data_IF_741077808448
#
_entry.id   IF_741077808448
#
_cell.length_a   1.000
_cell.length_b   1.000
_cell.length_c   1.000
_cell.angle_alpha   90.00
_cell.angle_beta   90.00
_cell.angle_gamma   90.00
#
_symmetry.space_group_name_H-M   'P 1'
#
loop_
_entity.id
_entity.type
_entity.pdbx_description
1 polymer ?
#
# COMPACT_ATOMS: atom_id res chain seq x y z
N UNK A 1 4.75 9.44 8.31
CA UNK A 1 5.24 8.93 7.18
C UNK A 1 6.10 7.63 7.19
N UNK A 2 5.29 6.27 7.37
CA UNK A 2 5.39 5.11 7.19
C UNK A 2 6.33 4.66 5.88
N UNK A 3 7.39 3.92 6.49
CA UNK A 3 8.08 3.76 4.99
C UNK A 3 8.51 1.96 5.35
N UNK A 4 7.76 0.94 4.75
CA UNK A 4 8.08 -0.65 4.93
C UNK A 4 8.51 -1.16 3.47
N UNK A 5 9.52 -2.13 3.34
CA UNK A 5 9.45 -2.77 2.25
C UNK A 5 8.86 -4.92 2.65
N UNK A 6 8.41 -4.73 1.74
CA UNK A 6 7.63 -6.31 1.48
C UNK A 6 8.52 -7.04 0.34
N UNK A 7 9.22 -8.18 0.84
CA UNK A 7 9.30 -8.54 -0.44
C UNK A 7 7.98 -9.74 -1.32
N UNK A 8 7.95 -9.40 -2.17
CA UNK A 8 7.18 -10.16 -3.30
C UNK A 8 7.25 -11.48 -3.85
N UNK A 9 7.40 -12.52 -3.33
CA UNK A 9 7.65 -13.83 -3.62
C UNK A 9 6.72 -14.95 -3.63
N UNK A 10 6.46 -16.06 -4.36
CA UNK A 10 5.47 -17.28 -4.26
C UNK A 10 5.74 -17.60 -2.56
N UNK A 11 5.46 -17.15 -1.70
CA UNK A 11 5.13 -17.62 -0.30
C UNK A 11 3.62 -17.84 -0.30
N UNK A 12 3.38 -18.83 -0.76
CA UNK A 12 1.82 -19.44 -0.57
C UNK A 12 1.34 -19.67 0.51
N UNK A 13 -0.02 -18.54 0.72
CA UNK A 13 -0.49 -18.91 1.86
C UNK A 13 0.17 -18.71 3.73
N UNK A 14 0.80 -18.24 3.65
CA UNK A 14 1.01 -17.61 5.28
C UNK A 14 1.36 -15.90 5.20
N UNK A 15 0.33 -15.31 5.67
CA UNK A 15 0.43 -13.80 6.01
C UNK A 15 1.34 -13.21 7.07
N UNK A 16 2.69 -13.68 6.87
CA UNK A 16 4.08 -13.90 7.75
C UNK A 16 4.82 -13.04 7.00
N UNK A 17 5.02 -12.54 5.58
CA UNK A 17 6.18 -11.96 5.35
C UNK A 17 6.43 -11.08 5.70
N UNK A 18 7.85 -10.36 6.51
CA UNK A 18 8.66 -9.93 7.41
C UNK A 18 8.67 -8.20 6.51
N UNK A 19 8.02 -7.52 7.39
CA UNK A 19 7.72 -5.98 7.19
C UNK A 19 8.84 -5.80 7.69
N UNK A 20 9.92 -4.69 6.39
CA UNK A 20 10.97 -4.64 7.56
C UNK A 20 10.66 -2.66 7.49
N UNK A 21 10.86 -1.82 8.22
CA UNK A 21 10.51 -0.31 8.39
C UNK A 21 11.73 -0.16 7.98
N UNK A 22 11.57 0.90 7.10
CA UNK A 22 12.74 2.41 6.45
C UNK A 22 12.67 3.23 6.93
N UNK A 23 13.01 3.34 8.45
CA UNK A 23 13.33 4.13 9.41
C UNK A 23 14.71 5.07 8.74
N UNK A 24 15.37 4.36 8.60
CA UNK A 24 17.21 4.48 8.91
C UNK A 24 17.40 3.40 7.52
N UNK A 25 18.86 3.70 6.80
CA UNK A 25 19.23 3.19 5.84
C UNK A 25 19.04 1.84 5.76
N UNK A 26 18.76 1.39 4.82
CA UNK A 26 18.37 -0.18 4.30
C UNK A 26 18.88 -0.62 3.60
N UNK A 27 19.92 -1.73 3.24
CA UNK A 27 20.97 -2.28 2.43
C UNK A 27 20.14 -3.95 2.20
N UNK A 28 20.24 -4.04 1.23
CA UNK A 28 19.49 -5.32 0.25
C UNK A 28 20.81 -5.95 -0.34
N UNK A 29 21.40 -7.01 -0.22
CA UNK A 29 22.49 -8.03 -0.96
C UNK A 29 21.71 -9.57 -0.65
N UNK A 30 22.54 -10.11 -1.23
CA UNK A 30 22.81 -11.56 -1.33
C UNK A 30 24.11 -12.17 -0.35
N UNK A 31 23.82 -13.02 0.51
CA UNK A 31 24.76 -13.74 1.68
C UNK A 31 25.72 -14.13 0.85
N UNK A 32 27.18 -14.05 0.80
CA UNK A 32 28.16 -15.10 0.10
C UNK A 32 28.46 -16.22 0.79
N UNK A 33 27.52 -16.74 1.58
CA UNK A 33 27.80 -18.59 1.85
C UNK A 33 27.58 -19.17 1.09
N UNK A 34 27.60 -19.31 -0.55
CA UNK A 34 26.34 -20.10 -1.17
C UNK A 34 25.54 -20.28 -1.00
N UNK A 35 24.58 -19.73 -0.41
CA UNK A 35 22.93 -20.19 -0.07
C UNK A 35 21.79 -19.30 -1.01
N UNK A 36 22.77 -18.49 -1.54
CA UNK A 36 22.27 -17.32 -2.09
C UNK A 36 20.59 -16.73 -1.28
N UNK A 37 20.94 -16.62 -0.45
CA UNK A 37 19.80 -16.11 0.56
C UNK A 37 19.59 -14.87 0.34
N UNK A 38 18.97 -13.79 0.17
CA UNK A 38 19.08 -12.35 -0.07
C UNK A 38 18.23 -11.81 1.14
N UNK A 39 18.87 -10.33 1.90
CA UNK A 39 18.79 -9.93 3.27
C UNK A 39 18.38 -8.62 3.05
N UNK A 40 17.89 -8.32 4.15
CA UNK A 40 17.62 -6.66 4.04
C UNK A 40 18.75 -6.34 5.44
N UNK A 41 19.59 -5.70 5.40
CA UNK A 41 20.29 -4.92 6.72
C UNK A 41 19.54 -3.68 7.03
N UNK A 42 19.20 -3.88 8.60
CA UNK A 42 18.87 -2.40 8.68
C UNK A 42 20.06 -2.08 10.05
N UNK A 43 19.70 -0.73 10.81
CA UNK A 43 20.84 -0.32 11.68
C UNK A 43 20.48 -1.53 12.62
N UNK A 44 19.37 -2.28 12.78
CA UNK A 44 19.61 -2.98 14.53
C UNK A 44 19.48 -4.83 13.93
N UNK A 45 19.49 -5.07 12.50
CA UNK A 45 19.51 -6.22 12.00
C UNK A 45 19.50 -6.78 11.20
N UNK A 46 19.81 -8.17 11.03
CA UNK A 46 19.95 -8.56 9.37
C UNK A 46 18.57 -9.89 8.81
N UNK A 47 17.63 -8.81 8.34
CA UNK A 47 16.49 -9.86 7.99
C UNK A 47 16.62 -10.80 6.83
N UNK A 48 16.11 -12.23 6.83
CA UNK A 48 16.30 -13.00 5.57
C UNK A 48 14.42 -12.41 4.75
N UNK A 49 14.20 -12.11 3.51
CA UNK A 49 13.48 -11.85 3.03
C UNK A 49 12.97 -13.27 2.31
N UNK A 50 13.10 -14.19 2.59
CA UNK A 50 12.85 -15.62 2.53
C UNK A 50 12.24 -16.39 0.66
N UNK A 51 13.36 -15.34 -0.16
CA UNK A 51 14.22 -15.56 -1.31
C UNK A 51 15.51 -15.57 -1.75
N UNK A 52 15.68 -16.52 -2.76
CA UNK A 52 16.81 -16.72 -2.85
C UNK A 52 17.29 -16.10 -4.35
N UNK A 53 18.33 -15.66 -4.56
CA UNK A 53 18.46 -15.35 -5.97
C UNK A 53 20.15 -15.37 -6.67
N UNK A 54 20.87 -15.93 -7.37
CA UNK A 54 22.24 -15.80 -7.52
C UNK A 54 22.67 -14.82 -8.52
N UNK A 55 21.64 -13.78 -9.25
CA UNK A 55 22.02 -12.87 -9.41
C UNK A 55 22.31 -11.52 -8.73
N UNK A 56 21.51 -11.65 -7.38
CA UNK A 56 21.64 -10.33 -5.82
C UNK A 56 23.52 -10.47 -6.12
N UNK A 57 23.87 -9.08 -6.09
CA UNK A 57 25.14 -8.41 -5.52
C UNK A 57 25.22 -8.80 -4.43
N UNK A 58 26.62 -9.42 -3.99
CA UNK A 58 26.95 -9.39 -2.52
C UNK A 58 27.37 -8.20 -1.81
N UNK A 59 27.51 -8.00 -0.57
CA UNK A 59 27.77 -7.09 0.24
C UNK A 59 29.34 -6.72 -0.16
N UNK A 60 29.93 -5.86 -0.27
CA UNK A 60 31.43 -5.83 -0.84
C UNK A 60 31.78 -4.43 -0.04
N UNK A 61 33.26 -4.81 0.96
CA UNK A 61 33.80 -4.24 1.75
C UNK A 61 33.03 -3.44 2.88
N UNK A 62 32.19 -4.46 3.26
CA UNK A 62 30.76 -3.82 4.22
C UNK A 62 30.02 -2.67 3.79
N UNK A 63 30.02 -2.69 2.61
CA UNK A 63 29.04 -1.49 1.73
C UNK A 63 27.87 -2.50 0.56
N UNK A 64 26.73 -2.64 1.22
CA UNK A 64 25.58 -2.82 0.63
C UNK A 64 25.39 -2.46 -1.13
N UNK A 65 25.31 -3.48 -2.14
CA UNK A 65 25.17 -3.04 -3.31
C UNK A 65 24.26 -2.33 -4.00
N UNK A 66 22.67 -2.38 -3.29
CA UNK A 66 21.38 -1.68 -3.13
C UNK A 66 21.52 -1.22 -1.60
N UNK A 67 20.51 0.47 -1.68
CA UNK A 67 20.92 1.31 -0.34
C UNK A 67 19.52 1.58 -0.27
N UNK A 68 18.40 1.91 0.46
CA UNK A 68 17.27 2.65 0.54
C UNK A 68 17.20 3.46 1.72
N UNK A 69 17.02 4.42 1.78
CA UNK A 69 17.14 5.46 2.84
C UNK A 69 16.05 6.25 2.81
N UNK A 70 15.58 6.55 3.80
CA UNK A 70 14.74 7.56 4.17
C UNK A 70 15.00 8.79 3.49
N UNK A 71 13.76 9.46 2.83
CA UNK A 71 14.23 10.88 2.77
C UNK A 71 12.72 11.72 2.90
N UNK A 72 12.65 13.14 2.61
CA UNK A 72 12.26 14.26 3.12
C UNK A 72 10.68 14.05 2.54
N UNK A 73 10.89 13.39 1.26
CA UNK A 73 9.48 12.97 0.13
C UNK A 73 9.65 12.08 0.04
N UNK A 74 10.10 10.98 0.78
CA UNK A 74 9.54 9.61 0.05
C UNK A 74 10.85 8.44 0.78
N UNK A 75 11.25 7.63 -0.05
CA UNK A 75 12.32 6.79 -0.22
C UNK A 75 13.39 6.66 -1.38
N UNK A 76 14.74 7.24 -0.83
CA UNK A 76 15.65 7.26 -2.07
C UNK A 76 15.89 5.87 -2.17
N UNK A 77 16.10 5.46 -3.74
CA UNK A 77 16.89 3.89 -4.33
C UNK A 77 18.02 4.26 -4.61
N UNK A 78 18.88 3.70 -4.24
CA UNK A 78 20.32 3.60 -4.55
C UNK A 78 21.27 2.92 -5.71
N UNK A 79 21.35 2.53 -6.41
CA UNK A 79 22.77 1.21 -6.74
C UNK A 79 23.65 1.73 -6.60
N UNK A 80 24.41 1.26 -5.23
CA UNK A 80 25.49 1.36 -4.96
C UNK A 80 27.16 0.62 -6.13
N UNK A 81 26.42 -0.56 -5.77
CA UNK A 81 27.64 -1.60 -6.75
C UNK A 81 27.07 -2.69 -6.91
N UNK A 82 25.42 -2.84 -7.35
CA UNK A 82 24.98 -4.32 -7.98
C UNK A 82 25.35 -4.04 -9.84
N UNK A 83 25.90 -4.64 -10.03
CA UNK A 83 26.48 -4.66 -11.25
C UNK A 83 24.77 -4.76 -12.40
N UNK A 84 24.03 -5.46 -11.68
CA UNK A 84 22.87 -5.53 -12.33
C UNK A 84 22.31 -4.46 -12.47
N UNK A 85 21.34 -3.82 -13.06
CA UNK A 85 20.89 -2.45 -12.99
C UNK A 85 19.54 -2.80 -12.09
N UNK A 86 18.97 -1.62 -11.12
CA UNK A 86 17.95 -2.22 -10.18
C UNK A 86 16.78 -1.57 -11.48
N UNK A 87 15.58 -2.04 -11.36
CA UNK A 87 14.20 -1.65 -11.92
C UNK A 87 13.37 -1.11 -10.95
N UNK A 88 13.01 0.42 -11.05
CA UNK A 88 12.03 0.58 -10.46
C UNK A 88 10.79 0.61 -10.79
N UNK A 89 9.59 0.27 -10.52
CA UNK A 89 8.79 0.31 -10.79
C UNK A 89 7.26 1.28 -10.00
N UNK A 90 7.16 2.43 -10.50
CA UNK A 90 5.65 2.69 -10.24
C UNK A 90 4.09 3.05 -10.98
N UNK A 91 3.62 3.24 -10.31
CA UNK A 91 2.33 3.53 -10.75
C UNK A 91 2.60 4.29 -12.48
N UNK A 92 3.43 5.33 -12.68
CA UNK A 92 3.23 6.39 -13.48
C UNK A 92 4.82 5.84 -14.64
N UNK A 93 5.68 4.96 -13.94
CA UNK A 93 6.69 4.91 -14.36
C UNK A 93 7.76 4.09 -14.21
N UNK A 94 8.31 3.29 -15.03
CA UNK A 94 9.42 2.56 -15.29
C UNK A 94 10.71 2.98 -16.13
N UNK A 95 11.51 2.92 -14.35
CA UNK A 95 12.64 3.56 -14.48
C UNK A 95 14.00 2.41 -13.85
N UNK A 96 15.45 2.11 -15.28
CA UNK A 96 16.31 1.45 -14.50
C UNK A 96 17.35 2.24 -13.77
N UNK A 97 18.32 2.28 -12.79
CA UNK A 97 19.21 2.54 -12.47
C UNK A 97 20.61 1.59 -12.00
N UNK A 98 21.28 2.23 -12.49
CA UNK A 98 22.49 1.62 -13.55
C UNK A 98 23.40 2.14 -12.30
N UNK A 99 24.60 0.90 -11.97
CA UNK A 99 25.88 1.09 -11.23
C UNK A 99 26.10 2.78 -10.84
N UNK A 100 25.70 3.66 -9.53
CA UNK A 100 26.11 4.61 -9.26
C UNK A 100 24.84 5.78 -9.12
N UNK A 101 23.40 5.12 -9.74
CA UNK A 101 22.63 5.91 -10.01
C UNK A 101 21.68 5.87 -8.77
N UNK A 102 20.60 6.74 -8.49
CA UNK A 102 19.89 6.79 -7.31
C UNK A 102 18.16 7.42 -7.95
N UNK A 103 17.16 6.92 -7.39
CA UNK A 103 16.21 7.73 -7.64
C UNK A 103 15.74 7.88 -6.01
N UNK A 104 14.43 8.99 -6.24
CA UNK A 104 13.50 9.20 -5.08
C UNK A 104 12.32 9.23 -5.92
N UNK A 105 11.76 7.65 -4.70
CA UNK A 105 9.95 7.39 -4.83
C UNK A 105 9.45 8.08 -3.71
N UNK A 106 8.54 8.77 -4.43
CA UNK A 106 7.48 9.64 -3.38
C UNK A 106 6.35 8.71 -3.06
N UNK A 107 6.18 7.39 -3.92
CA UNK A 107 4.66 6.55 -3.62
C UNK A 107 5.04 5.39 -3.59
N UNK A 108 4.26 4.33 -3.93
CA UNK A 108 4.42 3.25 -3.71
C UNK A 108 4.81 2.69 -4.74
N UNK A 109 6.33 1.96 -5.13
CA UNK A 109 6.76 1.41 -5.76
C UNK A 109 8.00 -0.03 -5.99
N UNK A 110 7.80 -1.04 -6.78
CA UNK A 110 8.60 -1.94 -7.00
C UNK A 110 9.99 -1.92 -7.49
N UNK A 111 10.61 -2.64 -6.73
CA UNK A 111 11.82 -2.56 -6.52
C UNK A 111 12.16 -3.50 -7.06
N UNK A 112 12.41 -4.18 -8.17
CA UNK A 112 13.37 -5.68 -8.64
C UNK A 112 14.75 -5.29 -8.67
N UNK A 113 15.55 -6.59 -8.01
CA UNK A 113 17.03 -6.64 -7.71
C UNK A 113 17.23 -7.86 -8.00
N UNK A 114 18.33 -7.99 -9.23
CA UNK A 114 18.37 -9.08 -9.71
C UNK A 114 17.11 -9.66 -10.63
N UNK A 115 17.21 -10.76 -10.89
CA UNK A 115 16.20 -11.34 -11.84
C UNK A 115 14.79 -11.88 -11.47
N UNK A 116 14.86 -12.33 -10.00
CA UNK A 116 14.01 -12.97 -9.39
C UNK A 116 13.87 -12.32 -7.48
N UNK A 117 14.13 -11.20 -7.50
CA UNK A 117 14.02 -10.78 -6.27
C UNK A 117 12.86 -9.53 -6.96
N UNK A 118 11.65 -9.11 -6.27
CA UNK A 118 11.08 -8.13 -6.50
C UNK A 118 10.19 -7.47 -5.15
N UNK A 119 10.48 -6.53 -4.70
CA UNK A 119 10.08 -5.87 -3.04
C UNK A 119 9.41 -4.78 -3.40
N UNK A 120 8.21 -4.98 -3.08
CA UNK A 120 7.21 -3.93 -3.04
C UNK A 120 7.53 -2.76 -1.74
N UNK A 121 8.14 -2.01 -1.94
CA UNK A 121 8.61 -0.53 -1.10
C UNK A 121 7.15 0.37 -1.10
N UNK A 122 6.83 0.46 -0.15
CA UNK A 122 5.10 1.14 0.24
C UNK A 122 5.80 2.67 0.80
N UNK A 123 5.31 3.93 0.12
CA UNK A 123 5.61 4.96 1.06
C UNK A 123 4.00 5.73 1.46
N UNK A 124 3.88 5.41 2.45
CA UNK A 124 2.58 5.70 3.34
C UNK A 124 2.93 7.32 3.51
N UNK A 125 2.68 8.61 2.26
CA UNK A 125 2.58 9.62 3.06
C UNK A 125 2.18 9.65 4.81
N UNK A 126 2.76 10.39 5.19
CA UNK A 126 1.74 10.93 6.76
C UNK A 126 0.39 11.59 6.70
N UNK A 127 -0.47 11.04 6.15
CA UNK A 127 -1.45 11.08 6.42
C UNK A 127 -1.38 10.36 8.06
N UNK A 128 -1.91 10.77 8.85
CA UNK A 128 -2.31 10.40 10.30
C UNK A 128 -3.33 9.33 9.90
N UNK A 129 -3.13 8.12 8.85
CA UNK A 129 -3.84 7.19 9.14
C UNK A 129 -3.12 6.45 10.58
N UNK A 130 -3.57 6.62 11.62
CA UNK A 130 -3.79 6.01 12.61
C UNK A 130 -4.58 4.91 12.48
N UNK A 131 -3.86 3.48 12.72
CA UNK A 131 -4.41 2.71 12.59
C UNK A 131 -5.80 2.58 13.59
N UNK A 132 -6.83 2.18 12.82
CA UNK A 132 -8.02 2.15 13.42
C UNK A 132 -7.86 2.07 15.55
N UNK A 133 -7.33 0.86 15.20
CA UNK A 133 -6.87 0.07 16.91
C UNK A 133 -5.88 1.20 17.65
N UNK A 134 -5.15 2.43 17.17
CA UNK A 134 -4.80 3.52 17.59
C UNK A 134 -5.54 4.14 18.19
N UNK A 135 -6.34 4.77 17.11
CA UNK A 135 -7.71 5.67 16.95
C UNK A 135 -8.70 5.22 18.10
N UNK A 136 -8.87 3.89 18.08
CA UNK A 136 -9.92 3.62 19.40
C UNK A 136 -8.95 3.43 20.22
N UNK A 137 -8.24 3.53 20.62
CA UNK A 137 -7.01 3.64 22.25
C UNK A 137 -6.85 5.10 22.09
N UNK A 138 -6.82 6.24 21.26
CA UNK A 138 -6.89 7.68 21.63
C UNK A 138 -8.43 8.18 21.45
N UNK A 139 -10.05 7.46 21.34
CA UNK A 139 -10.65 8.14 20.89
C UNK A 139 -11.84 7.18 22.12
N UNK A 140 -11.30 6.56 23.17
CA UNK A 140 -12.03 5.64 24.19
C UNK A 140 -12.34 7.01 25.60
N UNK A 141 -11.88 8.01 24.94
CA UNK A 141 -12.63 9.14 26.26
C UNK A 141 -14.13 10.19 25.40
N UNK A 142 -13.84 9.99 24.84
CA UNK A 142 -15.43 10.87 24.47
C UNK A 142 -16.00 10.24 22.81
N UNK A 143 -17.09 9.37 23.32
CA UNK A 143 -17.76 9.18 21.99
C UNK A 143 -18.13 9.94 20.43
N UNK A 144 -17.74 9.78 19.43
CA UNK A 144 -17.76 10.38 18.15
C UNK A 144 -19.25 9.97 17.90
N UNK A 145 -19.58 11.17 17.35
CA UNK A 145 -20.99 10.75 16.77
C UNK A 145 -20.85 10.29 14.99
N UNK A 146 -21.66 8.99 15.22
CA UNK A 146 -21.96 8.50 13.84
C UNK A 146 -21.82 8.99 12.73
N UNK A 147 -22.51 10.62 12.30
CA UNK A 147 -22.11 11.50 11.59
C UNK A 147 -20.71 12.20 11.14
N UNK A 148 -19.55 11.90 12.01
CA UNK A 148 -18.59 12.17 12.02
C UNK A 148 -17.63 11.14 11.66
N UNK A 149 -17.98 9.58 11.98
CA UNK A 149 -17.13 8.80 11.02
C UNK A 149 -17.50 8.35 9.56
N UNK A 150 -18.91 8.63 9.60
CA UNK A 150 -19.49 8.46 8.07
C UNK A 150 -18.92 9.67 7.30
N UNK A 151 -18.67 10.89 7.42
CA UNK A 151 -17.65 11.73 6.98
C UNK A 151 -16.52 11.32 6.56
N UNK A 152 -15.96 11.03 7.81
CA UNK A 152 -14.72 9.96 7.27
C UNK A 152 -13.80 9.69 6.11
N UNK A 153 -15.23 8.16 6.50
CA UNK A 153 -15.15 7.55 5.59
C UNK A 153 -15.98 7.84 4.11
N UNK A 154 -16.48 8.88 3.89
CA UNK A 154 -17.00 9.59 2.41
C UNK A 154 -16.02 10.02 1.85
N UNK A 155 -14.97 10.66 2.50
CA UNK A 155 -13.80 11.61 2.06
C UNK A 155 -12.84 10.73 1.75
N UNK A 156 -12.77 9.60 2.25
CA UNK A 156 -11.41 8.47 2.11
C UNK A 156 -12.20 7.86 0.82
N UNK A 157 -13.14 7.38 0.58
CA UNK A 157 -14.14 6.82 -0.86
C UNK A 157 -13.92 7.67 -1.98
N UNK A 158 -13.82 9.15 -1.84
CA UNK A 158 -13.23 10.05 -2.44
C UNK A 158 -12.11 9.70 -3.11
N UNK A 159 -11.06 9.82 -1.79
CA UNK A 159 -9.44 9.85 -2.39
C UNK A 159 -9.16 8.47 -2.98
N UNK A 160 -9.34 7.49 -2.69
CA UNK A 160 -9.34 6.15 -3.07
C UNK A 160 -10.02 5.95 -4.47
N UNK A 161 -10.59 6.50 -4.94
CA UNK A 161 -11.68 6.40 -6.29
C UNK A 161 -10.60 7.41 -7.19
N UNK A 162 -9.65 7.99 -6.98
CA UNK A 162 -8.82 8.29 -7.30
C UNK A 162 -7.28 7.47 -7.91
N UNK A 163 -7.38 6.90 -6.78
CA UNK A 163 -6.04 5.88 -6.71
C UNK A 163 -6.46 5.05 -7.20
N UNK A 164 -6.79 3.97 -6.81
CA UNK A 164 -7.10 2.35 -7.04
C UNK A 164 -8.17 1.43 -7.05
N UNK A 165 -8.59 1.12 -8.16
CA UNK A 165 -9.31 0.15 -7.48
C UNK A 165 -9.52 -0.83 -6.44
N UNK A 166 -8.08 -1.39 -5.91
CA UNK A 166 -8.26 -1.63 -4.39
C UNK A 166 -8.09 -0.99 -3.45
N UNK A 167 -7.90 0.10 -3.47
CA UNK A 167 -8.03 1.08 -1.92
C UNK A 167 -9.57 1.31 -2.18
N UNK A 168 -10.30 1.86 -3.45
CA UNK A 168 -11.86 1.40 -3.41
C UNK A 168 -12.70 0.63 -2.82
N UNK A 169 -12.08 -1.02 -3.09
CA UNK A 169 -12.47 -1.80 -2.48
C UNK A 169 -12.35 -2.50 -0.80
N UNK A 170 -11.28 -1.39 -0.70
CA UNK A 170 -11.24 -1.65 1.11
C UNK A 170 -12.17 -0.69 1.61
N UNK A 171 -12.24 0.54 0.46
CA UNK A 171 -12.99 1.66 1.46
C UNK A 171 -14.56 1.37 1.64
N UNK A 172 -15.18 0.71 0.35
CA UNK A 172 -16.30 0.27 0.11
C UNK A 172 -16.87 -1.26 1.02
N UNK A 173 -15.85 -1.84 1.78
CA UNK A 173 -16.12 -3.06 2.33
C UNK A 173 -16.24 -2.69 4.12
N UNK A 174 -15.37 -1.20 4.34
CA UNK A 174 -15.65 -0.83 5.65
C UNK A 174 -16.67 0.06 5.91
N UNK A 175 -16.82 0.54 4.65
CA UNK A 175 -18.28 1.14 4.72
C UNK A 175 -19.36 1.17 4.45
N UNK A 176 -19.63 -0.28 3.87
CA UNK A 176 -20.15 -1.54 4.26
C UNK A 176 -20.79 -1.89 5.90
N UNK A 177 -20.02 -2.32 6.25
CA UNK A 177 -19.39 -2.54 7.56
C UNK A 177 -19.87 -1.64 8.81
N UNK A 178 -19.54 -0.15 8.69
CA UNK A 178 -20.12 1.14 8.86
C UNK A 178 -21.75 1.05 9.23
N UNK A 179 -21.94 1.09 7.95
CA UNK A 179 -23.59 0.98 7.45
C UNK A 179 -24.37 -0.28 8.49
N UNK A 180 -23.43 -1.69 8.58
CA UNK A 180 -24.48 -2.62 9.09
C UNK A 180 -24.77 -2.21 10.15
N UNK A 181 -23.78 -1.87 11.15
CA UNK A 181 -23.40 -1.42 12.34
C UNK A 181 -24.21 -0.22 13.37
N UNK A 182 -24.61 0.59 12.20
CA UNK A 182 -25.56 1.69 12.40
C UNK A 182 -26.63 1.91 11.30
N UNK A 183 -27.59 1.30 11.98
CA UNK A 183 -28.96 1.57 11.23
C UNK A 183 -29.24 2.97 11.45
N UNK A 184 -29.90 3.19 10.61
CA UNK A 184 -30.90 4.91 10.68
C UNK A 184 -32.15 4.36 9.89
N UNK A 185 -33.21 5.07 10.14
CA UNK A 185 -34.28 4.80 10.01
C UNK A 185 -34.66 5.56 9.05
N UNK A 186 -34.27 5.69 7.57
CA UNK A 186 -34.46 6.49 6.48
C UNK A 186 -35.31 5.41 5.80
N UNK A 187 -35.44 6.02 4.41
CA UNK A 187 -36.25 5.29 3.19
C UNK A 187 -35.06 5.36 2.73
N UNK A 188 -33.63 6.05 2.70
CA UNK A 188 -32.37 6.53 2.11
C UNK A 188 -31.20 5.20 2.55
N UNK A 189 -31.85 4.67 3.43
CA UNK A 189 -30.65 3.69 3.99
C UNK A 189 -30.63 2.17 3.87
N UNK A 190 -31.88 2.04 3.09
CA UNK A 190 -31.73 1.24 2.51
C UNK A 190 -31.50 0.83 0.24
N UNK A 191 -31.44 2.28 0.18
CA UNK A 191 -30.67 2.70 -1.13
C UNK A 191 -29.37 2.78 -1.08
N UNK A 192 -28.75 3.32 0.23
CA UNK A 192 -27.07 3.17 0.16
C UNK A 192 -26.55 1.69 0.14
N UNK A 193 -27.56 0.86 1.68
CA UNK A 193 -26.81 -0.16 1.48
C UNK A 193 -27.30 -1.17 0.19
N UNK A 194 -27.73 -0.99 -0.91
CA UNK A 194 -27.79 -1.80 -2.09
C UNK A 194 -27.07 -1.06 -2.70
N UNK A 195 -26.80 0.02 -3.21
CA UNK A 195 -25.69 1.00 -3.68
C UNK A 195 -24.14 0.40 -3.57
N UNK A 196 -24.10 0.20 -1.94
CA UNK A 196 -22.92 -0.54 -1.81
C UNK A 196 -22.26 -1.58 -1.88
N UNK A 197 -23.31 -2.74 -1.81
CA UNK A 197 -23.95 -3.92 -2.71
C UNK A 197 -23.43 -4.59 -3.99
N UNK A 198 -23.51 -3.13 -4.92
CA UNK A 198 -23.77 -3.20 -6.47
C UNK A 198 -22.32 -2.70 -6.88
N UNK A 199 -22.22 -1.68 -5.77
CA UNK A 199 -20.56 -1.27 -6.48
C UNK A 199 -19.85 -2.62 -5.80
N UNK A 200 -19.94 -2.77 -4.59
CA UNK A 200 -18.83 -4.16 -4.38
C UNK A 200 -19.09 -5.17 -5.10
N UNK A 201 -20.48 -5.91 -6.10
CA UNK A 201 -20.45 -7.11 -6.89
C UNK A 201 -19.89 -6.12 -8.02
N UNK A 202 -19.88 -5.16 -9.07
CA UNK A 202 -19.01 -5.03 -9.84
C UNK A 202 -17.75 -4.31 -9.97
N UNK A 203 -17.11 -4.25 -8.45
CA UNK A 203 -15.79 -4.33 -8.46
C UNK A 203 -15.00 -5.59 -8.18
N UNK A 204 -15.89 -6.76 -7.74
CA UNK A 204 -15.27 -7.84 -7.66
C UNK A 204 -15.00 -8.48 -9.14
N UNK A 205 -15.86 -8.30 -9.74
CA UNK A 205 -16.34 -8.60 -11.04
C UNK A 205 -15.17 -7.95 -12.00
N UNK A 206 -14.92 -6.93 -11.85
CA UNK A 206 -13.57 -5.79 -12.50
C UNK A 206 -12.19 -7.08 -11.96
N UNK A 207 -12.13 -7.20 -10.79
CA UNK A 207 -11.09 -7.78 -10.14
C UNK A 207 -10.88 -9.63 -10.83
N UNK A 208 -12.47 -10.27 -10.85
CA UNK A 208 -11.74 -11.43 -11.87
C UNK A 208 -11.31 -11.47 -12.74
N UNK A 209 -12.22 -9.91 -13.76
CA UNK A 209 -12.49 -10.05 -15.44
C UNK A 209 -11.14 -10.21 -15.80
N UNK A 210 -11.05 -10.71 -17.10
CA UNK A 210 -10.14 -10.70 -18.65
C UNK A 210 -9.03 -9.66 -18.58
N UNK A 211 -9.93 -8.32 -17.87
CA UNK A 211 -9.21 -7.58 -18.20
C UNK A 211 -8.71 -6.34 -16.32
N UNK A 212 -8.16 -6.63 -15.83
CA UNK A 212 -7.63 -6.74 -14.73
C UNK A 212 -7.41 -5.13 -15.16
N UNK A 213 -7.95 -3.81 -14.78
CA UNK A 213 -7.53 -2.97 -15.06
C UNK A 213 -7.46 -2.31 -13.28
N UNK A 214 -6.24 -1.66 -13.03
CA UNK A 214 -5.80 -0.93 -12.22
C UNK A 214 -6.67 0.51 -11.63
N UNK A 215 -6.95 0.87 -12.70
CA UNK A 215 -8.02 2.36 -12.85
C UNK A 215 -9.30 2.18 -12.86
N UNK A 216 -10.21 3.17 -11.75
CA UNK A 216 -11.39 3.57 -12.55
C UNK A 216 -11.52 4.32 -13.54
N UNK A 217 -12.59 4.09 -14.67
CA UNK A 217 -12.88 5.00 -15.25
C UNK A 217 -13.46 6.40 -14.56
N UNK A 218 -14.33 6.87 -15.62
CA UNK A 218 -14.98 8.16 -15.10
C UNK A 218 -16.32 8.01 -14.67
N UNK A 219 -16.93 6.98 -15.35
CA UNK A 219 -18.18 6.72 -15.16
C UNK A 219 -18.14 5.67 -13.38
N UNK A 220 -17.34 5.39 -13.35
CA UNK A 220 -16.95 4.63 -11.80
C UNK A 220 -16.71 5.83 -10.89
N UNK A 221 -15.87 6.40 -11.11
CA UNK A 221 -15.76 7.68 -9.97
C UNK A 221 -16.82 8.40 -9.87
N UNK A 222 -17.79 8.97 -10.79
CA UNK A 222 -19.26 9.46 -10.60
C UNK A 222 -20.07 8.67 -9.97
N UNK A 223 -19.92 7.11 -9.84
CA UNK A 223 -20.87 6.63 -9.44
C UNK A 223 -20.58 6.12 -7.92
N UNK A 224 -19.13 6.25 -7.93
CA UNK A 224 -18.45 6.65 -5.89
C UNK A 224 -18.64 7.96 -5.44
N UNK A 225 -18.62 9.26 -6.60
CA UNK A 225 -18.74 10.37 -5.83
C UNK A 225 -20.51 10.67 -5.35
N UNK A 226 -20.92 10.37 -6.46
CA UNK A 226 -22.58 9.86 -5.84
C UNK A 226 -23.10 9.35 -4.46
N UNK A 227 -22.54 8.23 -4.17
CA UNK A 227 -22.28 7.01 -3.28
C UNK A 227 -21.75 8.04 -1.66
N UNK A 228 -20.18 8.54 -2.21
CA UNK A 228 -20.02 9.81 -0.34
C UNK A 228 -21.04 10.39 -0.34
N UNK A 229 -21.66 11.41 -1.45
CA UNK A 229 -23.03 12.08 -1.51
C UNK A 229 -23.72 11.50 -0.23
N UNK A 230 -24.38 10.65 -0.69
CA UNK A 230 -25.80 10.09 -0.02
C UNK A 230 -25.10 9.89 1.25
N UNK A 231 -23.85 9.01 1.37
CA UNK A 231 -23.77 8.57 3.47
C UNK A 231 -23.36 10.27 4.10
N UNK A 232 -22.64 11.28 2.88
CA UNK A 232 -22.97 12.44 4.14
C UNK A 232 -24.06 12.70 4.64
N UNK A 233 -24.95 12.49 3.39
CA UNK A 233 -26.23 13.32 4.07
C UNK A 233 -27.37 12.24 4.55
N UNK A 234 -26.91 11.01 4.53
CA UNK A 234 -27.71 10.49 5.27
C UNK A 234 -27.37 10.18 6.72
N UNK A 235 -26.45 10.38 7.25
CA UNK A 235 -25.35 10.34 8.66
C UNK A 235 -25.05 11.98 9.11
N UNK A 236 -25.19 13.12 8.20
CA UNK A 236 -24.71 13.94 8.56
C UNK A 236 -25.98 15.48 8.53
N UNK A 237 -27.29 14.89 8.08
CA UNK A 237 -28.01 15.86 8.47
C UNK A 237 -28.39 16.00 9.92
N UNK A 238 -29.02 17.56 9.64
CA UNK A 238 -28.90 17.94 11.49
C UNK A 238 -30.17 17.79 11.85
#
# INVERSE_FOLDING_TARGET
MNRYLLPTGDTSESSDAPRVPIENAVGIYRIGNGTYTVVAETADEILDLGVKDATVSRKTAGQPPVELAPTSRGISVRNHGSTNPLTLRTNIKEQQLRIGESATVTDDCFIQVGISVELQATVEAGTDSVSVSELEAKLDESGVSPAAHARILANNLRNASQSSVTEVRKVIGELGTFVAEHPVNDDEYAQVRSDIEQITTRLESKARGLHNTDTLDAEWQQDIDLLSDRIERLYVRP
#
